data_IF_166251325273
#
_entry.id   IF_166251325273
#
_cell.length_a   1.000
_cell.length_b   1.000
_cell.length_c   1.000
_cell.angle_alpha   90.00
_cell.angle_beta   90.00
_cell.angle_gamma   90.00
#
_symmetry.space_group_name_H-M   'P 1'
#
loop_
_entity.id
_entity.type
_entity.pdbx_description
1 polymer ?
#
# COMPACT_ATOMS: atom_id res chain seq x y z
N UNK A 1 5.99 6.04 -3.64
CA UNK A 1 5.48 5.54 -2.48
C UNK A 1 5.52 4.08 -2.64
N UNK A 2 5.34 3.41 -2.17
CA UNK A 2 5.36 1.82 -1.83
C UNK A 2 4.69 1.23 -1.17
N UNK A 3 3.70 0.38 -0.84
CA UNK A 3 2.68 0.40 0.41
C UNK A 3 3.00 -1.33 0.14
N UNK A 4 3.10 -1.67 1.25
CA UNK A 4 2.95 -2.77 2.67
C UNK A 4 2.15 -3.15 3.59
N UNK A 5 1.34 -3.92 3.32
CA UNK A 5 0.61 -4.86 4.30
C UNK A 5 1.44 -4.77 5.97
N UNK A 6 0.92 -4.50 6.97
CA UNK A 6 1.29 -5.23 8.43
C UNK A 6 0.44 -6.38 8.50
N UNK A 7 0.24 -7.15 9.66
CA UNK A 7 0.13 -8.11 10.05
C UNK A 7 -0.51 -7.71 11.17
N UNK A 8 -1.85 -7.76 11.90
CA UNK A 8 -2.49 -7.19 12.92
C UNK A 8 -1.65 -7.21 14.00
N UNK A 9 -2.20 -6.20 14.72
CA UNK A 9 -1.65 -5.23 15.68
C UNK A 9 0.01 -4.53 15.60
N UNK A 10 0.72 -5.38 14.58
CA UNK A 10 2.15 -4.84 14.21
C UNK A 10 2.24 -3.41 14.56
N UNK A 11 1.35 -2.92 13.61
CA UNK A 11 1.87 -1.00 14.04
C UNK A 11 1.83 -0.45 15.52
N UNK A 12 1.22 -1.34 16.47
CA UNK A 12 0.90 -1.07 17.40
C UNK A 12 2.30 -1.04 18.57
N UNK A 13 2.33 -2.27 17.93
CA UNK A 13 3.53 -3.57 18.81
C UNK A 13 4.95 -2.59 18.27
N UNK A 14 5.32 -2.00 17.62
CA UNK A 14 6.45 -1.09 17.12
C UNK A 14 6.26 -0.19 17.32
N UNK A 15 5.02 0.51 17.27
CA UNK A 15 5.03 1.92 18.34
C UNK A 15 5.10 2.06 20.13
N UNK A 16 4.58 0.87 20.62
CA UNK A 16 4.87 0.32 21.63
C UNK A 16 6.46 0.04 22.32
N UNK A 17 7.31 -0.77 20.85
CA UNK A 17 8.89 -0.53 21.23
C UNK A 17 9.41 1.16 20.80
N UNK A 18 9.10 2.41 21.02
CA UNK A 18 9.94 3.26 20.66
C UNK A 18 9.71 3.79 19.02
N UNK A 19 8.71 3.04 18.47
CA UNK A 19 8.46 3.40 17.26
C UNK A 19 8.94 3.49 15.60
N UNK A 20 8.62 3.44 14.44
CA UNK A 20 8.97 3.15 13.17
C UNK A 20 10.80 3.60 13.09
N UNK A 21 11.25 4.93 13.59
CA UNK A 21 12.40 5.20 13.48
C UNK A 21 13.34 4.67 14.34
N UNK A 22 13.30 4.36 15.48
CA UNK A 22 13.84 3.52 16.31
C UNK A 22 13.58 2.05 15.90
N UNK A 23 12.99 1.42 15.27
CA UNK A 23 13.04 -0.04 14.58
C UNK A 23 14.07 0.49 13.12
N UNK A 24 13.79 1.43 12.73
CA UNK A 24 14.91 1.84 11.39
C UNK A 24 16.48 2.10 11.61
N UNK A 25 16.69 2.44 12.92
CA UNK A 25 17.70 2.89 13.50
C UNK A 25 18.80 1.19 13.80
N UNK A 26 18.36 0.18 13.99
CA UNK A 26 18.84 -1.37 13.67
C UNK A 26 19.42 -1.22 12.22
N UNK A 27 18.82 -0.63 11.19
CA UNK A 27 18.88 -1.58 9.84
C UNK A 27 19.97 -0.13 9.09
N UNK A 28 19.37 0.88 8.99
CA UNK A 28 19.95 2.69 8.16
C UNK A 28 21.05 2.74 9.35
N UNK A 29 21.15 3.92 8.51
CA UNK A 29 22.24 4.71 8.64
C UNK A 29 21.27 6.67 8.63
N UNK A 30 21.64 7.57 9.28
CA UNK A 30 21.33 8.42 9.63
C UNK A 30 19.74 8.97 9.79
N UNK A 31 19.05 8.13 10.19
CA UNK A 31 17.71 7.93 10.41
C UNK A 31 17.20 9.20 11.35
N UNK A 32 16.07 9.94 11.52
CA UNK A 32 15.97 10.76 11.60
C UNK A 32 13.83 10.54 11.75
N UNK A 33 13.40 10.41 12.94
CA UNK A 33 11.66 10.66 13.14
C UNK A 33 11.57 11.95 12.21
N UNK A 34 10.65 12.02 11.63
CA UNK A 34 9.62 13.08 11.11
C UNK A 34 8.26 12.82 11.96
N UNK A 35 7.46 12.00 12.62
CA UNK A 35 6.27 12.42 13.46
C UNK A 35 5.80 11.00 14.13
N UNK A 36 4.95 10.93 14.44
CA UNK A 36 4.18 9.53 15.18
C UNK A 36 4.32 8.36 13.81
N UNK A 37 5.21 7.89 14.64
CA UNK A 37 5.71 6.14 13.38
C UNK A 37 6.06 6.95 12.48
N UNK A 38 6.26 7.96 11.85
CA UNK A 38 7.62 8.08 10.79
C UNK A 38 8.82 8.39 10.63
N UNK A 39 9.65 7.80 9.83
CA UNK A 39 11.24 8.34 10.02
C UNK A 39 11.91 8.73 8.42
N UNK A 40 12.69 9.43 8.11
CA UNK A 40 13.74 9.83 7.20
C UNK A 40 14.98 8.74 7.17
N UNK A 41 15.65 8.62 6.56
CA UNK A 41 17.12 7.61 6.39
C UNK A 41 17.52 7.30 5.00
N UNK A 42 18.76 6.77 5.56
CA UNK A 42 19.26 6.52 4.40
C UNK A 42 20.46 5.23 4.59
N UNK A 43 20.87 4.45 3.44
CA UNK A 43 22.05 3.40 4.20
C UNK A 43 22.33 2.44 2.74
N UNK A 44 23.84 3.11 2.55
CA UNK A 44 24.67 2.32 0.76
C UNK A 44 23.59 3.09 0.15
N UNK A 45 23.71 2.13 -0.84
CA UNK A 45 22.66 2.35 -1.94
C UNK A 45 21.25 3.11 -2.06
N UNK A 46 21.10 2.99 -0.81
CA UNK A 46 19.54 3.77 -0.52
C UNK A 46 19.72 5.75 0.08
N UNK A 47 19.67 6.80 -0.50
CA UNK A 47 19.97 7.68 -0.54
C UNK A 47 19.21 8.75 0.16
N UNK A 48 17.70 7.93 0.06
CA UNK A 48 16.69 8.48 0.83
C UNK A 48 15.70 6.96 1.17
N UNK A 49 15.23 7.33 2.02
CA UNK A 49 14.40 6.28 2.98
C UNK A 49 13.22 7.33 3.51
N UNK A 50 12.02 7.34 2.99
CA UNK A 50 11.17 8.00 3.63
C UNK A 50 9.92 7.07 3.81
N UNK A 51 9.53 6.68 5.21
CA UNK A 51 8.52 5.75 5.56
C UNK A 51 7.62 6.04 7.04
N UNK A 52 6.34 5.87 7.34
CA UNK A 52 5.48 5.75 7.68
C UNK A 52 4.44 4.83 8.09
N UNK A 53 3.57 4.72 8.76
CA UNK A 53 2.18 3.88 8.99
C UNK A 53 1.06 4.86 8.63
N UNK A 54 -0.22 4.13 7.65
CA UNK A 54 -0.96 4.74 7.43
C UNK A 54 -2.06 3.64 7.66
N UNK A 55 -2.54 3.76 8.66
CA UNK A 55 -3.50 2.67 9.35
C UNK A 55 -2.82 1.17 9.52
N UNK A 56 -3.20 0.00 9.26
CA UNK A 56 -2.28 -1.09 9.02
C UNK A 56 -1.70 -1.64 7.66
N UNK A 57 -0.90 -0.63 7.43
CA UNK A 57 0.23 -0.08 6.14
C UNK A 57 0.95 0.34 6.71
N UNK A 58 2.69 -0.24 5.85
CA UNK A 58 4.02 0.77 5.94
C UNK A 58 3.55 1.39 4.56
N UNK A 59 4.19 2.64 3.92
CA UNK A 59 4.07 3.22 3.44
C UNK A 59 5.50 3.95 2.96
N UNK A 60 6.48 3.40 2.05
CA UNK A 60 7.57 3.86 2.25
C UNK A 60 8.08 4.43 0.41
N UNK A 61 8.90 5.92 0.25
CA UNK A 61 9.58 6.12 -0.86
C UNK A 61 11.21 5.90 -0.76
N UNK A 62 11.69 4.86 -1.26
CA UNK A 62 13.02 4.93 -1.58
C UNK A 62 13.94 5.60 -2.78
N UNK A 63 14.70 6.34 -2.78
CA UNK A 63 15.59 6.52 -3.91
C UNK A 63 16.88 5.71 -3.83
N UNK A 64 17.12 4.93 -4.44
CA UNK A 64 18.43 4.00 -4.98
C UNK A 64 19.34 4.74 -5.97
N UNK A 65 20.35 4.48 -5.64
CA UNK A 65 21.80 4.58 -6.59
C UNK A 65 21.56 3.21 -7.18
N UNK A 66 22.14 3.24 -8.27
CA UNK A 66 22.92 1.92 -8.98
C UNK A 66 24.27 1.87 -8.48
N UNK A 67 24.61 0.66 -8.13
CA UNK A 67 25.90 0.47 -7.64
C UNK A 67 26.66 0.01 -8.88
N UNK A 68 28.14 0.54 -8.73
CA UNK A 68 29.27 0.22 -9.89
C UNK A 68 28.78 -1.46 -10.45
N UNK A 69 28.81 -1.33 -11.17
CA UNK A 69 28.40 -3.07 -12.23
C UNK A 69 29.59 -3.72 -12.34
N UNK A 70 30.85 -2.76 -12.71
CA UNK A 70 32.37 -3.23 -12.71
C UNK A 70 32.88 -3.90 -11.62
N UNK A 71 32.45 -2.80 -10.46
CA UNK A 71 33.49 -3.30 -9.10
C UNK A 71 32.47 -4.12 -8.56
N UNK A 72 32.63 -6.12 -8.39
CA UNK A 72 32.31 -7.00 -7.33
C UNK A 72 32.14 -6.95 -6.05
N UNK A 73 33.18 -6.17 -5.44
CA UNK A 73 33.07 -5.39 -3.85
C UNK A 73 32.01 -4.45 -4.24
N UNK A 74 31.41 -3.66 -5.07
CA UNK A 74 30.23 -2.65 -4.90
C UNK A 74 29.20 -3.10 -5.24
N UNK A 75 29.03 -4.52 -5.71
CA UNK A 75 27.85 -5.54 -5.97
C UNK A 75 28.02 -6.38 -4.84
N UNK A 76 28.55 -6.75 -4.37
CA UNK A 76 28.42 -7.33 -2.86
C UNK A 76 27.77 -6.21 -1.73
N UNK A 77 28.76 -5.55 -1.72
CA UNK A 77 27.88 -3.98 -0.63
C UNK A 77 26.18 -3.80 -0.86
N UNK A 78 26.10 -3.99 -2.01
CA UNK A 78 24.63 -3.49 -2.65
C UNK A 78 24.10 -4.57 -2.66
N UNK A 79 23.86 -5.81 -2.42
CA UNK A 79 23.40 -7.06 -1.88
C UNK A 79 22.78 -7.02 -0.18
N UNK A 80 24.25 -6.55 0.41
CA UNK A 80 23.87 -6.47 1.65
C UNK A 80 23.03 -5.15 2.19
N UNK A 81 22.93 -4.10 1.41
CA UNK A 81 22.41 -3.17 1.59
C UNK A 81 20.41 -3.15 1.47
N UNK A 82 20.68 -4.43 -0.02
CA UNK A 82 18.82 -4.78 0.13
C UNK A 82 18.61 -6.10 1.17
N UNK A 83 19.86 -6.75 1.70
CA UNK A 83 19.05 -7.75 2.64
C UNK A 83 18.85 -6.61 3.96
N UNK A 84 19.43 -5.74 3.90
CA UNK A 84 19.00 -5.30 5.14
C UNK A 84 17.24 -4.39 5.47
N UNK A 85 17.22 -4.10 4.22
CA UNK A 85 16.24 -3.67 3.96
C UNK A 85 14.85 -4.28 3.85
N UNK A 86 15.16 -5.56 3.44
CA UNK A 86 14.48 -6.75 3.43
C UNK A 86 14.26 -7.22 4.35
N UNK A 87 15.46 -7.35 5.64
CA UNK A 87 15.00 -7.74 7.07
C UNK A 87 14.28 -6.45 7.96
N UNK A 88 14.78 -4.94 7.78
CA UNK A 88 13.43 -4.01 8.10
C UNK A 88 12.28 -4.05 7.42
N UNK A 89 11.95 -4.63 6.31
CA UNK A 89 10.75 -4.65 5.81
C UNK A 89 9.74 -5.97 7.11
N UNK A 90 10.77 -7.03 6.81
CA UNK A 90 10.29 -8.16 7.73
C UNK A 90 9.30 -8.09 9.12
N UNK A 91 10.62 -7.39 9.57
CA UNK A 91 10.33 -6.41 11.06
C UNK A 91 9.49 -5.45 11.22
N UNK A 92 9.42 -4.85 10.33
CA UNK A 92 8.52 -3.51 10.22
C UNK A 92 6.83 -4.19 10.03
N UNK A 93 6.72 -5.04 9.05
CA UNK A 93 5.63 -5.33 8.61
C UNK A 93 4.86 -7.03 9.26
N UNK A 94 5.75 -7.62 9.76
CA UNK A 94 5.62 -8.92 10.40
C UNK A 94 5.34 -9.97 9.06
N UNK A 95 5.70 -9.49 7.89
CA UNK A 95 5.24 -10.43 6.67
C UNK A 95 6.75 -10.28 6.49
N UNK A 96 7.12 -12.21 5.85
CA UNK A 96 8.19 -12.36 4.47
C UNK A 96 8.15 -11.42 2.89
N UNK A 97 9.06 -11.83 2.58
CA UNK A 97 9.06 -11.12 1.03
C UNK A 97 7.72 -12.03 0.22
N UNK A 98 7.95 -13.29 0.66
CA UNK A 98 6.72 -13.89 -0.59
C UNK A 98 4.76 -13.31 0.47
N UNK A 99 4.81 -13.23 1.36
CA UNK A 99 4.22 -12.69 1.78
C UNK A 99 3.30 -11.38 1.14
N UNK A 100 4.16 -10.33 1.57
CA UNK A 100 4.40 -8.97 0.56
C UNK A 100 3.84 -9.06 -0.27
N UNK A 101 4.43 -10.23 -1.10
CA UNK A 101 4.33 -10.11 -2.76
C UNK A 101 2.48 -10.80 -2.98
N UNK A 102 2.30 -11.66 -2.01
CA UNK A 102 0.72 -12.15 -2.19
C UNK A 102 -0.09 -11.01 -1.63
N UNK A 103 0.39 -10.32 -0.37
CA UNK A 103 -0.70 -9.07 0.00
C UNK A 103 -1.03 -8.26 -0.94
N UNK A 104 0.50 -7.77 -1.84
CA UNK A 104 0.57 -6.86 -2.82
C UNK A 104 -0.60 -6.90 -3.78
N UNK A 105 -0.02 -8.88 -4.37
CA UNK A 105 -1.83 -8.97 -5.31
C UNK A 105 -2.97 -8.80 -4.67
N UNK A 106 -2.92 -9.30 -3.64
CA UNK A 106 -4.54 -8.98 -2.95
C UNK A 106 -5.30 -7.61 -2.84
N UNK A 107 -4.08 -6.59 -1.97
CA UNK A 107 -4.23 -5.55 -2.31
C UNK A 107 -4.92 -5.01 -3.55
N UNK A 108 -3.97 -5.31 -5.26
CA UNK A 108 -3.91 -5.01 -6.62
C UNK A 108 -5.70 -5.99 -6.63
N UNK A 109 -6.25 -6.28 -6.81
CA UNK A 109 -7.03 -7.48 -6.64
C UNK A 109 -8.38 -6.80 -6.66
N UNK A 110 -8.02 -6.54 -5.24
CA UNK A 110 -9.51 -5.17 -4.76
C UNK A 110 -9.94 -4.10 -5.59
N UNK A 111 -8.96 -3.36 -6.06
CA UNK A 111 -8.90 -1.99 -7.05
C UNK A 111 -9.12 -2.55 -8.62
N UNK A 112 -8.57 -3.95 -8.67
CA UNK A 112 -9.12 -4.55 -10.18
C UNK A 112 -11.03 -4.53 -9.84
N UNK A 113 -11.06 -5.11 -8.72
CA UNK A 113 -12.92 -5.68 -8.52
C UNK A 113 -13.80 -4.03 -8.58
N UNK A 114 -13.02 -3.46 -7.91
CA UNK A 114 -13.43 -2.19 -7.81
C UNK A 114 -14.27 -1.66 -8.93
N UNK A 115 -12.85 -1.15 -9.92
CA UNK A 115 -12.73 -0.74 -11.27
C UNK A 115 -14.44 -1.21 -12.31
N UNK A 116 -14.54 -2.38 -11.68
CA UNK A 116 -15.08 -3.59 -12.39
C UNK A 116 -16.45 -3.55 -12.43
N UNK A 117 -16.74 -3.27 -11.03
CA UNK A 117 -18.10 -3.13 -10.72
C UNK A 117 -18.35 -2.20 -11.11
N UNK A 118 -17.40 -0.36 -11.24
CA UNK A 118 -17.80 0.73 -11.62
C UNK A 118 -18.11 0.58 -13.14
N UNK A 119 -17.58 -0.16 -14.17
CA UNK A 119 -17.83 -0.01 -15.56
C UNK A 119 -18.49 -1.18 -15.48
N UNK A 120 -19.11 -2.09 -15.15
CA UNK A 120 -20.53 -3.33 -14.93
C UNK A 120 -21.76 -2.44 -14.78
N UNK A 121 -21.42 -1.13 -13.86
CA UNK A 121 -22.62 -0.50 -13.35
C UNK A 121 -23.10 0.81 -14.47
N UNK A 122 -21.70 1.35 -14.83
CA UNK A 122 -22.17 2.31 -16.13
C UNK A 122 -22.72 1.29 -17.13
N UNK A 123 -22.41 0.24 -18.09
CA UNK A 123 -23.10 -0.12 -18.92
C UNK A 123 -24.52 -0.79 -18.52
N UNK A 124 -24.62 -1.35 -17.73
CA UNK A 124 -25.85 -2.03 -16.79
C UNK A 124 -27.01 -0.73 -17.06
N UNK A 125 -26.27 0.74 -16.77
CA UNK A 125 -27.28 1.95 -16.35
C UNK A 125 -27.62 1.90 -17.96
N UNK A 126 -27.06 2.03 -18.85
CA UNK A 126 -27.14 2.62 -20.20
C UNK A 126 -28.12 1.61 -21.33
N UNK A 127 -27.97 0.46 -20.56
CA UNK A 127 -28.68 -0.25 -21.63
C UNK A 127 -29.85 -0.97 -20.79
N UNK A 128 -30.22 -0.52 -19.82
CA UNK A 128 -31.78 -0.59 -18.32
C UNK A 128 -32.54 0.51 -19.02
N UNK A 129 -34.10 0.18 -19.55
CA UNK A 129 -34.84 1.12 -20.40
C UNK A 129 -35.54 1.57 -19.65
N UNK A 130 -35.76 0.90 -17.94
CA UNK A 130 -36.50 1.54 -17.45
C UNK A 130 -36.21 1.36 -15.42
N UNK A 131 -34.97 2.03 -15.65
CA UNK A 131 -34.65 1.87 -14.24
C UNK A 131 -35.17 2.99 -13.78
N UNK A 132 -35.24 3.02 -11.91
CA UNK A 132 -35.56 4.34 -11.62
C UNK A 132 -34.71 4.99 -11.38
N UNK A 133 -35.15 6.60 -11.21
CA UNK A 133 -34.18 7.70 -11.69
C UNK A 133 -33.25 7.53 -10.09
N UNK A 134 -33.56 7.21 -8.87
CA UNK A 134 -33.88 6.71 -7.51
C UNK A 134 -32.15 5.96 -7.26
N UNK A 135 -32.32 4.83 -8.22
CA UNK A 135 -31.45 3.85 -8.29
C UNK A 135 -30.46 4.31 -8.72
N UNK A 136 -30.48 5.12 -10.32
CA UNK A 136 -29.62 5.67 -11.03
C UNK A 136 -28.62 6.92 -10.32
N UNK A 137 -29.22 7.55 -9.23
CA UNK A 137 -28.34 8.55 -8.56
C UNK A 137 -27.74 7.73 -7.43
N UNK A 138 -28.35 6.94 -6.67
CA UNK A 138 -27.78 6.33 -5.72
C UNK A 138 -26.80 5.35 -6.39
N UNK A 139 -26.64 4.53 -7.67
CA UNK A 139 -25.56 4.30 -8.11
C UNK A 139 -24.30 5.14 -8.83
N UNK A 140 -24.47 6.39 -9.14
CA UNK A 140 -23.40 7.19 -9.25
C UNK A 140 -22.73 7.89 -8.13
N UNK A 141 -23.75 7.88 -6.84
CA UNK A 141 -22.69 8.08 -5.88
C UNK A 141 -22.08 7.18 -5.03
N UNK A 142 -22.45 5.88 -5.47
CA UNK A 142 -21.76 4.63 -4.78
C UNK A 142 -20.36 4.76 -5.98
N UNK A 143 -20.85 5.16 -7.18
CA UNK A 143 -19.49 5.20 -7.92
C UNK A 143 -18.56 6.30 -7.76
N UNK A 144 -18.88 7.53 -7.42
CA UNK A 144 -17.61 8.58 -6.80
C UNK A 144 -17.43 7.88 -5.82
N UNK A 145 -17.99 7.73 -4.55
CA UNK A 145 -17.32 7.07 -3.64
C UNK A 145 -16.05 5.82 -3.73
N UNK A 146 -16.67 4.96 -5.11
CA UNK A 146 -15.65 4.36 -5.20
C UNK A 146 -14.14 4.66 -6.18
N UNK A 147 -14.27 6.10 -6.75
CA UNK A 147 -13.19 6.77 -7.79
C UNK A 147 -12.62 7.25 -6.31
N UNK A 148 -12.91 8.10 -5.60
CA UNK A 148 -12.38 8.78 -3.94
C UNK A 148 -11.40 7.75 -3.63
N UNK A 149 -12.13 6.44 -2.99
CA UNK A 149 -11.49 5.50 -2.51
C UNK A 149 -10.36 5.22 -3.50
N UNK A 150 -10.35 4.92 -4.40
CA UNK A 150 -9.16 4.55 -5.46
C UNK A 150 -7.76 5.56 -5.71
N UNK A 151 -8.55 6.59 -5.81
CA UNK A 151 -7.52 7.64 -5.88
C UNK A 151 -7.15 7.99 -4.29
N UNK A 152 -7.44 7.89 -2.89
CA UNK A 152 -6.58 7.71 -1.50
C UNK A 152 -6.24 6.12 -1.65
N UNK A 153 -6.11 5.82 -1.95
CA UNK A 153 -5.34 4.72 -2.52
C UNK A 153 -5.72 3.30 -1.61
N UNK A 154 -7.28 3.16 -1.02
CA UNK A 154 -7.62 2.76 0.24
C UNK A 154 -9.06 1.58 -0.73
N UNK A 155 -8.01 0.61 -1.44
CA UNK A 155 -8.58 -0.40 -2.39
C UNK A 155 -10.03 -1.36 -1.40
N UNK A 156 -9.75 -1.51 0.31
CA UNK A 156 -10.36 -2.24 0.72
C UNK A 156 -12.25 -1.77 0.47
N UNK A 157 -12.22 0.24 0.77
CA UNK A 157 -13.49 0.82 1.26
C UNK A 157 -13.69 0.94 -0.52
N UNK A 158 -12.86 1.08 -1.56
CA UNK A 158 -13.25 0.97 -3.13
C UNK A 158 -14.00 -0.26 -3.14
N UNK A 159 -13.36 -1.54 -2.74
CA UNK A 159 -14.21 -3.12 -3.37
C UNK A 159 -15.30 -3.12 -2.57
N UNK A 160 -15.67 -2.91 -1.25
CA UNK A 160 -16.85 -2.96 -0.26
C UNK A 160 -17.97 -2.09 -1.00
N UNK A 161 -17.46 -0.85 -1.44
CA UNK A 161 -18.29 -0.04 -1.96
C UNK A 161 -18.87 -0.40 -3.41
N UNK A 162 -17.48 -0.82 -4.05
CA UNK A 162 -18.29 -1.87 -5.58
C UNK A 162 -18.99 -2.96 -5.25
N UNK A 163 -19.18 -3.98 -4.23
CA UNK A 163 -20.25 -4.67 -3.75
C UNK A 163 -21.37 -4.90 -3.66
N UNK A 164 -21.51 -3.27 -2.78
CA UNK A 164 -22.83 -2.77 -2.59
C UNK A 164 -23.29 -2.65 -3.90
N UNK A 165 -22.79 -1.50 -4.85
CA UNK A 165 -22.96 -0.99 -6.24
C UNK A 165 -23.49 -2.21 -6.88
N UNK A 166 -23.26 -3.55 -7.06
CA UNK A 166 -23.04 -4.60 -7.94
C UNK A 166 -24.40 -5.31 -7.82
N UNK A 167 -24.82 -5.10 -5.72
CA UNK A 167 -26.31 -5.22 -5.00
C UNK A 167 -27.18 -4.52 -5.55
N UNK A 168 -27.09 -3.31 -5.80
CA UNK A 168 -27.96 -2.39 -6.18
C UNK A 168 -28.69 -2.64 -7.35
N UNK A 169 -27.75 -3.12 -8.31
CA UNK A 169 -28.42 -3.56 -10.16
C UNK A 169 -28.17 -4.54 -9.77
N UNK A 170 -28.12 -5.22 -9.13
CA UNK A 170 -28.47 -6.49 -9.26
C UNK A 170 -30.01 -7.49 -8.95
N UNK A 171 -30.41 -6.39 -8.46
CA UNK A 171 -32.07 -6.48 -7.73
C UNK A 171 -32.90 -6.26 -8.64
#
# INVERSE_FOLDING_TARGET
>A
MERFATTRGKVKDVTANGGLAELAKKYFDNVESTGENAFTGSHGIMKSIEAHYKGDALIVEVDNEKPDFSNPESMKSAREDRLRWTQFLDESTGYDSKKRGDKAKEWGKKANKAKSSISAAKHFMTLAKNLPQETIDKANDLIQEIESALEEGDNTKAAGRGEKLSKLLNK
#
